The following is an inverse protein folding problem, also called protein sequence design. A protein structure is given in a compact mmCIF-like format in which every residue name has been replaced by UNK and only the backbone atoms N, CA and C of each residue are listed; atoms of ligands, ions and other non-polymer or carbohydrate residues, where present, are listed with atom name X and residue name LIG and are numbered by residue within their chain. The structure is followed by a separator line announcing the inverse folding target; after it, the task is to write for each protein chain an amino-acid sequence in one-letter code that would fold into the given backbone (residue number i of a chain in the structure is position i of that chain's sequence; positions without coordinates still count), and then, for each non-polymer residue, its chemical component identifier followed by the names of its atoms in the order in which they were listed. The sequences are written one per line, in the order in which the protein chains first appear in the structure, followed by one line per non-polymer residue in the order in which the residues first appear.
data_IF_023132190991
#
_entry.id   IF_023132190991
#
_cell.length_a   1.000
_cell.length_b   1.000
_cell.length_c   1.000
_cell.angle_alpha   90.00
_cell.angle_beta   90.00
_cell.angle_gamma   90.00
#
_symmetry.space_group_name_H-M   'P 1'
#
loop_
_entity.id
_entity.type
_entity.pdbx_description
1 polymer ?
#
# COMPACT_ATOMS: atom_id res chain seq x y z
N UNK A 1 -15.46 3.75 -17.04
CA UNK A 1 -14.74 5.30 -17.12
C UNK A 1 -14.93 6.05 -16.34
N UNK A 2 -16.45 6.10 -15.73
CA UNK A 2 -16.79 6.71 -14.66
C UNK A 2 -16.43 6.45 -13.21
N UNK A 3 -16.56 5.71 -12.40
CA UNK A 3 -15.53 5.25 -11.71
C UNK A 3 -14.34 5.77 -11.66
N UNK A 4 -13.79 5.81 -12.43
CA UNK A 4 -12.50 6.28 -12.57
C UNK A 4 -12.42 7.44 -12.37
N UNK A 5 -13.07 8.49 -13.47
CA UNK A 5 -12.84 9.71 -13.05
C UNK A 5 -13.53 10.25 -11.53
N UNK A 6 -14.51 9.81 -11.49
CA UNK A 6 -14.81 9.65 -10.16
C UNK A 6 -13.64 9.73 -8.77
N UNK A 7 -13.24 8.51 -9.19
CA UNK A 7 -11.99 8.39 -7.94
C UNK A 7 -10.50 9.12 -8.23
N UNK A 8 -10.10 9.97 -9.44
CA UNK A 8 -9.16 10.93 -9.83
C UNK A 8 -10.19 12.34 -9.27
N UNK A 9 -11.35 12.77 -9.26
CA UNK A 9 -11.33 14.15 -8.30
C UNK A 9 -11.89 13.61 -7.17
N UNK A 10 -12.62 12.84 -6.32
CA UNK A 10 -13.09 12.97 -5.57
C UNK A 10 -12.11 12.04 -4.72
N UNK A 11 -11.34 11.71 -4.62
CA UNK A 11 -9.87 11.13 -3.43
C UNK A 11 -9.38 12.13 -3.05
N UNK A 12 -9.46 12.03 -1.43
CA UNK A 12 -8.27 12.92 -0.85
C UNK A 12 -7.44 12.34 -0.21
N UNK A 13 -6.48 12.17 -1.05
CA UNK A 13 -5.03 11.86 -0.89
C UNK A 13 -4.37 12.24 0.62
N UNK A 14 -4.16 13.42 1.11
CA UNK A 14 -3.70 13.49 2.71
C UNK A 14 -4.92 13.44 3.58
N UNK A 15 -6.31 13.33 3.37
CA UNK A 15 -7.30 13.39 4.47
C UNK A 15 -7.17 11.29 4.44
N UNK A 16 -6.81 10.65 3.49
CA UNK A 16 -6.23 9.12 3.58
C UNK A 16 -5.93 8.76 4.84
N UNK A 17 -5.08 9.10 5.37
CA UNK A 17 -4.27 8.86 6.55
C UNK A 17 -5.30 8.82 7.79
N UNK A 18 -5.62 9.99 7.95
CA UNK A 18 -7.20 10.10 9.16
C UNK A 18 -7.71 8.91 8.64
N UNK A 19 -8.13 9.36 7.74
CA UNK A 19 -9.19 7.80 7.31
C UNK A 19 -8.96 6.62 8.15
N UNK A 20 -7.42 5.70 7.46
CA UNK A 20 -6.65 4.65 8.92
C UNK A 20 -7.01 4.66 9.96
N UNK A 21 -6.89 5.68 10.20
CA UNK A 21 -6.80 5.54 12.01
C UNK A 21 -8.46 5.29 12.47
N UNK A 22 -9.44 5.49 11.75
CA UNK A 22 -10.93 5.16 12.08
C UNK A 22 -11.08 3.67 11.92
N UNK A 23 -9.92 2.93 11.20
CA UNK A 23 -10.39 1.72 10.73
C UNK A 23 -9.20 1.01 11.42
N UNK A 24 -8.50 1.67 12.31
CA UNK A 24 -7.05 0.65 12.84
C UNK A 24 -7.27 -0.33 13.20
N UNK A 25 -8.57 -1.13 13.97
CA UNK A 25 -8.57 -2.35 14.54
C UNK A 25 -8.01 -3.60 12.95
N UNK A 26 -8.62 -3.00 11.80
CA UNK A 26 -8.64 -3.72 10.56
C UNK A 26 -7.29 -3.60 10.21
N UNK A 27 -6.70 -2.33 10.14
CA UNK A 27 -4.92 -2.23 9.88
C UNK A 27 -4.32 -3.24 10.43
N UNK A 28 -4.60 -3.08 12.27
CA UNK A 28 -3.38 -3.89 12.67
C UNK A 28 -3.75 -5.24 12.48
N UNK A 29 -5.22 -6.12 12.26
CA UNK A 29 -5.19 -6.95 11.24
C UNK A 29 -4.50 -7.41 10.26
N UNK A 30 -4.57 -6.97 9.08
CA UNK A 30 -4.04 -6.86 7.75
C UNK A 30 -2.90 -6.83 7.85
N UNK A 31 -2.01 -6.13 8.69
CA UNK A 31 -0.43 -5.65 9.21
C UNK A 31 -0.23 -7.27 9.92
N UNK A 32 -0.97 -7.79 10.65
CA UNK A 32 -0.13 -9.24 10.87
C UNK A 32 -0.56 -10.28 9.90
N UNK A 33 -1.76 -10.32 9.34
CA UNK A 33 -1.71 -11.46 8.29
C UNK A 33 -0.89 -11.29 7.14
N UNK A 34 -0.18 -10.02 7.02
CA UNK A 34 0.74 -10.09 5.56
C UNK A 34 2.43 -10.05 6.47
N UNK A 35 2.23 -9.78 7.51
CA UNK A 35 3.87 -10.39 8.40
C UNK A 35 3.75 -12.26 8.29
N UNK A 36 2.48 -12.92 8.61
CA UNK A 36 2.45 -14.57 8.73
C UNK A 36 2.24 -14.70 7.44
N UNK A 37 2.26 -14.17 6.39
CA UNK A 37 2.03 -14.66 5.11
C UNK A 37 3.36 -14.18 4.66
N UNK A 38 4.35 -13.00 4.74
CA UNK A 38 5.26 -13.31 4.32
C UNK A 38 6.36 -14.22 4.79
N UNK A 39 6.22 -14.43 6.13
CA UNK A 39 7.12 -14.73 7.41
C UNK A 39 7.26 -16.52 7.19
N UNK A 40 6.06 -16.93 6.04
CA UNK A 40 6.49 -18.35 5.81
C UNK A 40 7.03 -18.79 4.25
N UNK A 41 6.58 -17.88 3.69
CA UNK A 41 7.04 -17.85 1.93
C UNK A 41 8.34 -17.51 1.50
N UNK A 42 9.24 -18.92 0.55
CA UNK A 42 10.47 -18.54 0.83
C UNK A 42 10.87 -17.59 -0.55
N UNK A 43 10.83 -16.03 -1.11
CA UNK A 43 10.71 -15.30 -1.68
C UNK A 43 12.30 -14.69 -2.21
N UNK A 44 13.14 -15.75 -1.84
CA UNK A 44 14.14 -15.83 -2.35
C UNK A 44 14.69 -15.50 -3.83
N UNK A 45 15.02 -13.78 -4.36
CA UNK A 45 15.46 -13.58 -5.83
C UNK A 45 13.92 -13.29 -6.45
N UNK A 46 13.08 -13.27 -5.61
CA UNK A 46 11.33 -12.67 -6.38
C UNK A 46 11.11 -10.98 -6.03
N UNK A 47 10.38 -10.84 -7.18
CA UNK A 47 10.25 -9.32 -7.34
C UNK A 47 8.81 -8.96 -6.85
N UNK A 48 8.18 -7.89 -6.14
CA UNK A 48 7.29 -7.50 -5.68
C UNK A 48 6.54 -6.63 -6.59
N UNK A 49 5.07 -6.37 -7.05
CA UNK A 49 4.90 -4.96 -7.39
C UNK A 49 3.36 -5.16 -6.55
N UNK A 50 3.15 -4.00 -6.16
CA UNK A 50 2.16 -3.87 -5.42
C UNK A 50 1.33 -2.62 -6.04
N UNK A 51 -0.18 -3.49 -6.00
CA UNK A 51 -1.37 -2.62 -7.11
C UNK A 51 -2.10 -1.87 -6.40
N UNK A 52 -2.31 -0.33 -6.56
CA UNK A 52 -2.85 0.28 -5.88
C UNK A 52 -2.77 0.77 -4.06
N UNK A 53 -0.93 0.77 -4.60
CA UNK A 53 -0.90 1.31 -3.05
C UNK A 53 -1.34 2.45 -2.24
N UNK A 54 -2.26 3.15 -2.72
CA UNK A 54 -3.05 5.04 -2.06
C UNK A 54 -1.62 5.34 -2.12
N UNK A 55 -1.61 6.47 -0.99
CA UNK A 55 -0.82 7.27 -0.71
C UNK A 55 -0.03 6.34 0.80
N UNK A 56 0.34 5.20 0.63
CA UNK A 56 0.67 4.65 1.79
C UNK A 56 2.08 3.68 1.46
N UNK A 57 2.89 3.00 2.32
CA UNK A 57 4.01 2.20 2.52
C UNK A 57 3.66 1.14 2.97
N UNK A 58 2.73 1.11 3.57
CA UNK A 58 2.63 -0.06 4.92
C UNK A 58 2.29 -1.58 4.75
N UNK A 59 1.53 -1.89 3.26
CA UNK A 59 1.49 -3.22 2.56
C UNK A 59 3.00 -3.69 2.54
N UNK A 60 3.56 -3.02 2.18
CA UNK A 60 4.97 -4.15 1.68
C UNK A 60 6.01 -3.98 2.74
N UNK A 61 5.60 -3.54 4.59
CA UNK A 61 7.07 -3.70 5.39
C UNK A 61 7.27 -5.32 5.79
N UNK A 62 6.08 -6.28 6.06
CA UNK A 62 6.12 -7.61 5.93
C UNK A 62 7.09 -8.22 4.86
N UNK A 63 7.23 -7.22 3.56
CA UNK A 63 7.80 -8.04 2.34
C UNK A 63 9.63 -7.71 2.57
N UNK A 64 9.50 -6.46 2.45
CA UNK A 64 10.54 -5.60 2.82
C UNK A 64 11.75 -6.06 2.86
N UNK A 65 11.41 -7.19 4.21
CA UNK A 65 12.80 -8.06 4.99
C UNK A 65 12.84 -8.86 4.07
N UNK A 66 12.60 -9.63 3.45
CA UNK A 66 12.83 -10.75 2.31
C UNK A 66 12.74 -10.08 1.18
N UNK A 67 12.06 -9.56 0.26
CA UNK A 67 12.37 -8.85 -1.55
C UNK A 67 13.17 -7.70 -1.05
N UNK A 68 13.90 -7.41 -2.13
CA UNK A 68 14.44 -6.18 -2.30
C UNK A 68 14.02 -5.26 -3.40
N UNK A 69 13.58 -5.90 -4.50
CA UNK A 69 12.82 -5.60 -5.71
C UNK A 69 11.46 -5.33 -5.63
N UNK A 70 10.74 -3.99 -5.24
CA UNK A 70 9.83 -3.62 -4.41
C UNK A 70 9.07 -2.49 -5.69
N UNK A 71 8.33 -2.74 -6.53
CA UNK A 71 7.13 -1.57 -7.25
C UNK A 71 5.89 -1.84 -6.36
N UNK A 72 5.93 -0.22 -6.30
CA UNK A 72 4.55 0.42 -5.82
C UNK A 72 3.82 0.62 -6.75
N UNK A 73 2.79 0.92 -7.18
CA UNK A 73 1.97 1.35 -7.69
C UNK A 73 0.51 1.73 -7.85
N UNK A 74 0.30 2.84 -8.34
CA UNK A 74 -1.59 3.78 -7.80
C UNK A 74 -1.40 4.60 -8.82
N UNK A 75 -2.65 4.65 -9.04
CA UNK A 75 -3.28 5.05 -10.00
C UNK A 75 -3.32 6.71 -10.22
N UNK A 76 -3.36 7.16 -8.98
CA UNK A 76 -3.39 8.81 -9.05
C UNK A 76 -2.00 9.63 -8.63
N UNK A 77 -1.86 10.37 -9.12
CA UNK A 77 -0.26 11.11 -9.17
C UNK A 77 -0.22 11.33 -7.72
N UNK A 78 -0.86 11.69 -7.43
CA UNK A 78 -1.19 12.37 -5.72
C UNK A 78 -1.12 11.48 -4.77
N UNK A 79 -1.31 10.18 -5.07
CA UNK A 79 -0.80 9.29 -4.23
C UNK A 79 1.02 8.48 -4.24
N UNK A 80 0.99 8.54 -5.78
CA UNK A 80 2.46 8.36 -5.91
C UNK A 80 3.44 9.41 -5.70
N UNK A 81 3.32 10.70 -5.19
CA UNK A 81 4.06 11.84 -4.71
C UNK A 81 3.85 11.63 -3.04
N UNK A 82 3.17 11.11 -2.31
CA UNK A 82 2.75 10.91 -1.10
C UNK A 82 3.90 10.11 -0.46
N UNK A 83 3.60 8.68 -1.59
CA UNK A 83 4.34 7.22 -1.16
C UNK A 83 5.76 7.88 -1.54
N UNK A 84 6.35 8.98 -2.23
CA UNK A 84 7.47 9.57 -2.35
C UNK A 84 8.71 9.99 -1.16
N UNK A 85 7.37 10.35 -0.27
CA UNK A 85 7.99 11.33 0.58
C UNK A 85 8.09 10.36 1.74
N UNK A 86 8.15 9.10 1.84
CA UNK A 86 8.40 8.08 3.11
C UNK A 86 9.70 7.76 2.94
#
# INVERSE_FOLDING_TARGET
EEVMERYRRDFATKAYKDELETIKAVYIFEQKQLHDIFDVLSLSGCKLLDVGCGPTVHNVFSAARRINDIVLSDFLPANRLEVEKW
#
